data_IF_405076624618
#
_entry.id   IF_405076624618
#
_cell.length_a   1.000
_cell.length_b   1.000
_cell.length_c   1.000
_cell.angle_alpha   90.00
_cell.angle_beta   90.00
_cell.angle_gamma   90.00
#
_symmetry.space_group_name_H-M   'P 1'
#
loop_
_entity.id
_entity.type
_entity.pdbx_description
1 polymer ?
#
# COMPACT_ATOMS: atom_id res chain seq x y z
N UNK A 1 20.73 0.12 -22.10
CA UNK A 1 21.01 -1.10 -21.77
C UNK A 1 20.47 -1.50 -20.17
N UNK A 2 20.22 -0.52 -19.20
CA UNK A 2 19.52 -0.79 -17.82
C UNK A 2 18.17 -0.52 -18.37
N UNK A 3 17.57 -0.01 -19.02
CA UNK A 3 15.97 -0.21 -19.39
C UNK A 3 15.53 -1.44 -19.75
N UNK A 4 16.59 -2.47 -20.83
CA UNK A 4 15.91 -3.11 -21.03
C UNK A 4 15.95 -4.80 -19.95
N UNK A 5 17.70 -4.46 -19.33
CA UNK A 5 17.38 -5.35 -18.05
C UNK A 5 15.90 -5.26 -16.73
N UNK A 6 16.39 -3.53 -16.74
CA UNK A 6 14.83 -3.43 -15.29
C UNK A 6 13.35 -4.32 -15.92
N UNK A 7 13.33 -4.13 -17.39
CA UNK A 7 12.07 -4.52 -18.16
C UNK A 7 12.16 -5.84 -18.20
N UNK A 8 13.35 -6.48 -18.27
CA UNK A 8 12.95 -8.69 -18.25
C UNK A 8 12.72 -8.84 -16.86
N UNK A 9 13.52 -8.29 -15.84
CA UNK A 9 13.28 -8.61 -14.70
C UNK A 9 12.00 -8.10 -14.54
N UNK A 10 11.32 -6.77 -14.46
CA UNK A 10 9.79 -6.77 -14.13
C UNK A 10 9.05 -8.24 -14.61
N UNK A 11 9.00 -8.33 -15.84
CA UNK A 11 8.19 -8.94 -17.02
C UNK A 11 8.16 -10.37 -16.30
N UNK A 12 9.81 -10.63 -15.86
CA UNK A 12 9.85 -12.20 -15.01
C UNK A 12 9.42 -12.11 -13.64
N UNK A 13 9.42 -11.03 -13.22
CA UNK A 13 8.26 -11.28 -12.26
C UNK A 13 6.67 -11.03 -12.23
N UNK A 14 6.24 -10.74 -13.26
CA UNK A 14 4.83 -10.59 -13.56
C UNK A 14 4.55 -12.27 -14.25
N UNK A 15 5.35 -12.55 -14.64
CA UNK A 15 5.25 -14.05 -15.45
C UNK A 15 5.33 -14.95 -14.55
N UNK A 16 6.13 -15.10 -12.94
CA UNK A 16 6.31 -15.85 -12.38
C UNK A 16 4.57 -15.75 -11.39
N UNK A 17 4.05 -14.49 -11.12
CA UNK A 17 2.94 -13.99 -10.47
C UNK A 17 1.78 -14.15 -11.02
N UNK A 18 1.66 -14.34 -12.30
CA UNK A 18 0.73 -14.34 -13.34
C UNK A 18 -0.23 -15.70 -13.72
N UNK A 19 1.44 -16.66 -14.02
CA UNK A 19 1.49 -17.66 -14.84
C UNK A 19 1.51 -19.01 -13.57
N UNK A 20 0.81 -19.63 -12.91
CA UNK A 20 0.94 -21.18 -12.45
C UNK A 20 1.93 -22.01 -12.85
N UNK A 21 2.32 -21.96 -13.86
CA UNK A 21 2.74 -23.06 -15.13
C UNK A 21 4.47 -22.58 -15.08
N UNK A 22 4.98 -21.45 -14.64
CA UNK A 22 6.18 -20.48 -14.97
C UNK A 22 6.69 -21.19 -13.80
N UNK A 23 7.42 -22.32 -13.82
CA UNK A 23 8.65 -22.59 -12.55
C UNK A 23 9.77 -21.29 -13.05
N UNK A 24 10.17 -20.67 -11.28
CA UNK A 24 11.21 -19.48 -11.17
C UNK A 24 12.69 -20.43 -11.57
N UNK A 25 13.18 -19.72 -12.15
CA UNK A 25 14.76 -20.48 -12.63
C UNK A 25 15.52 -19.95 -11.39
N UNK A 26 16.27 -20.89 -10.60
CA UNK A 26 16.98 -20.57 -9.15
C UNK A 26 18.08 -19.78 -9.35
N UNK A 27 18.24 -19.42 -10.59
CA UNK A 27 19.67 -18.50 -10.86
C UNK A 27 19.36 -17.18 -11.79
N UNK A 28 18.19 -17.23 -11.83
CA UNK A 28 17.57 -16.09 -13.21
C UNK A 28 18.67 -14.58 -12.49
N UNK A 29 18.31 -14.21 -11.31
CA UNK A 29 19.68 -12.85 -11.07
C UNK A 29 21.35 -13.00 -11.29
N UNK A 30 21.34 -14.69 -11.51
CA UNK A 30 22.84 -14.67 -11.95
C UNK A 30 23.32 -13.65 -13.19
N UNK A 31 22.33 -14.03 -14.19
CA UNK A 31 22.74 -13.36 -14.95
C UNK A 31 23.19 -11.54 -15.24
N UNK A 32 22.69 -11.09 -14.24
CA UNK A 32 23.05 -9.89 -13.96
C UNK A 32 24.02 -9.19 -12.39
N UNK A 33 24.84 -10.60 -12.33
CA UNK A 33 25.74 -10.20 -11.97
C UNK A 33 27.17 -9.63 -12.22
N UNK A 34 26.85 -9.27 -13.54
CA UNK A 34 27.77 -8.06 -14.09
C UNK A 34 27.60 -6.88 -14.25
N UNK A 35 27.69 -6.06 -13.67
CA UNK A 35 27.11 -4.43 -14.26
C UNK A 35 27.24 -4.06 -15.60
N UNK A 36 28.61 -4.62 -16.27
CA UNK A 36 29.30 -4.06 -17.62
C UNK A 36 28.29 -4.50 -18.22
N UNK A 37 27.59 -5.81 -18.34
CA UNK A 37 27.10 -6.69 -19.75
C UNK A 37 25.23 -6.59 -19.43
N UNK A 38 24.74 -6.48 -18.12
CA UNK A 38 23.64 -6.75 -17.41
C UNK A 38 23.30 -5.93 -16.59
N UNK A 39 23.21 -4.08 -16.69
CA UNK A 39 23.11 -3.36 -15.96
C UNK A 39 21.95 -3.03 -15.41
N UNK A 40 21.38 -3.07 -13.89
CA UNK A 40 19.91 -3.42 -13.54
C UNK A 40 20.30 -1.38 -12.66
N UNK A 41 19.10 -0.69 -12.54
CA UNK A 41 18.88 0.53 -11.97
C UNK A 41 17.48 0.45 -11.30
N UNK A 42 16.15 -0.28 -11.78
CA UNK A 42 15.30 -0.27 -10.71
C UNK A 42 14.72 -1.78 -10.91
N UNK A 43 14.24 -2.27 -9.44
CA UNK A 43 14.31 -3.50 -9.31
C UNK A 43 12.88 -3.28 -8.25
N UNK A 44 11.73 -4.62 -8.85
CA UNK A 44 10.17 -4.48 -7.91
C UNK A 44 10.02 -5.81 -8.12
N UNK A 45 10.45 -6.40 -6.49
CA UNK A 45 10.41 -8.17 -6.57
C UNK A 45 9.15 -7.83 -5.48
N UNK A 46 8.49 -8.71 -5.51
CA UNK A 46 7.17 -8.89 -4.54
C UNK A 46 7.03 -10.50 -4.01
N UNK A 47 6.53 -10.81 -3.05
CA UNK A 47 6.15 -12.08 -2.39
C UNK A 47 7.49 -12.73 -2.58
N UNK A 48 7.45 -14.42 -2.45
CA UNK A 48 8.28 -15.44 -2.03
C UNK A 48 9.48 -15.90 -2.93
N UNK A 49 9.63 -15.01 -3.93
CA UNK A 49 10.24 -15.26 -5.46
C UNK A 49 11.34 -15.13 -4.93
N UNK A 50 12.11 -14.01 -3.90
CA UNK A 50 13.32 -13.61 -3.65
C UNK A 50 13.80 -14.06 -2.67
N UNK A 51 14.88 -14.87 -2.77
CA UNK A 51 16.14 -15.38 -1.31
C UNK A 51 17.20 -14.41 -1.24
N UNK A 52 17.62 -14.49 -0.18
CA UNK A 52 18.87 -13.58 0.31
C UNK A 52 20.28 -13.98 -1.06
N UNK A 53 20.07 -14.79 -1.29
CA UNK A 53 21.34 -15.47 -2.50
C UNK A 53 20.73 -14.39 -3.84
N UNK A 54 19.59 -14.53 -4.63
CA UNK A 54 19.37 -13.46 -5.35
C UNK A 54 20.00 -12.01 -5.18
N UNK A 55 19.87 -11.09 -4.27
CA UNK A 55 20.08 -10.10 -4.04
C UNK A 55 21.18 -9.89 -4.08
N UNK A 56 21.92 -11.15 -3.23
CA UNK A 56 23.47 -11.51 -3.45
C UNK A 56 23.99 -11.27 -4.97
N UNK A 57 23.39 -11.79 -5.68
CA UNK A 57 23.74 -12.02 -7.24
C UNK A 57 23.83 -10.42 -7.94
N UNK A 58 23.20 -9.58 -7.52
CA UNK A 58 22.88 -7.96 -8.29
C UNK A 58 23.61 -7.30 -7.10
N UNK A 59 24.76 -7.93 -6.11
CA UNK A 59 25.51 -6.54 -5.10
C UNK A 59 26.53 -5.70 -5.78
N UNK A 60 26.48 -6.27 -7.03
CA UNK A 60 27.23 -5.11 -7.59
C UNK A 60 26.89 -4.30 -8.73
N UNK A 61 25.08 -4.01 -8.67
CA UNK A 61 24.77 -3.17 -9.35
C UNK A 61 24.57 -1.64 -8.74
N UNK A 62 24.45 -1.02 -9.13
CA UNK A 62 24.24 0.31 -8.83
C UNK A 62 22.62 1.01 -8.87
N UNK A 63 22.26 0.35 -8.25
CA UNK A 63 20.51 0.41 -7.77
C UNK A 63 20.31 1.80 -7.45
N UNK A 64 19.08 2.13 -8.19
CA UNK A 64 18.65 3.56 -7.35
C UNK A 64 17.28 3.56 -6.63
N UNK A 65 16.50 2.42 -7.44
CA UNK A 65 15.34 2.00 -6.93
C UNK A 65 15.27 0.65 -6.36
N UNK A 66 15.00 0.48 -5.63
CA UNK A 66 14.75 -1.01 -4.90
C UNK A 66 13.17 -1.74 -4.29
N UNK A 67 12.51 -2.10 -4.54
CA UNK A 67 11.15 -2.32 -3.67
C UNK A 67 11.40 -3.71 -3.53
N UNK A 68 11.04 -4.25 -2.48
CA UNK A 68 10.96 -5.49 -1.97
C UNK A 68 9.63 -5.47 -1.58
N UNK A 69 8.05 -6.21 -1.82
CA UNK A 69 7.33 -6.51 -0.69
C UNK A 69 6.79 -7.85 -0.56
N UNK A 70 6.62 -7.93 0.51
CA UNK A 70 6.09 -8.94 1.33
C UNK A 70 7.20 -10.22 1.05
N UNK A 71 8.63 -9.85 0.51
CA UNK A 71 9.53 -11.16 0.19
C UNK A 71 9.91 -11.49 1.83
N UNK A 72 9.07 -12.64 2.43
CA UNK A 72 9.54 -13.60 3.30
C UNK A 72 10.82 -14.22 3.99
N UNK A 73 11.27 -14.75 2.61
CA UNK A 73 12.15 -15.59 2.49
C UNK A 73 13.79 -14.94 2.75
N UNK A 74 13.55 -13.35 2.91
CA UNK A 74 14.65 -12.32 2.79
C UNK A 74 14.99 -13.18 4.38
N UNK A 75 16.71 -12.74 4.94
CA UNK A 75 16.92 -12.52 6.42
C UNK A 75 17.91 -11.46 6.67
N UNK A 76 18.35 -11.28 7.33
CA UNK A 76 19.41 -10.41 7.94
C UNK A 76 20.74 -10.58 6.94
N UNK A 77 21.03 -11.75 6.05
CA UNK A 77 21.81 -11.48 5.52
C UNK A 77 21.68 -10.63 3.67
N UNK A 78 20.53 -10.69 3.83
CA UNK A 78 20.35 -9.50 2.92
C UNK A 78 20.16 -7.65 3.16
N UNK A 79 20.53 -7.81 4.54
CA UNK A 79 20.90 -5.93 4.93
C UNK A 79 22.34 -6.06 4.50
N UNK A 80 22.84 -7.17 4.65
CA UNK A 80 24.24 -6.71 4.55
C UNK A 80 24.61 -6.62 2.74
N UNK A 81 23.71 -6.86 2.19
CA UNK A 81 23.72 -6.79 0.29
C UNK A 81 23.39 -5.30 0.61
N UNK A 82 22.23 -4.67 1.26
CA UNK A 82 21.99 -3.39 0.68
C UNK A 82 22.73 -2.61 1.41
N UNK A 83 23.74 -2.64 2.05
CA UNK A 83 24.54 -2.04 2.22
C UNK A 83 25.15 -1.55 1.27
N UNK A 84 25.66 -2.62 0.30
CA UNK A 84 26.25 -2.46 -0.81
C UNK A 84 25.78 -1.49 -2.33
N UNK A 85 24.49 -0.96 -1.94
CA UNK A 85 23.89 -0.30 -2.41
C UNK A 85 23.44 1.51 -2.07
N UNK A 86 23.94 1.21 -0.59
CA UNK A 86 24.17 2.50 0.38
C UNK A 86 24.49 3.86 -0.44
N UNK A 87 25.13 4.14 -1.50
CA UNK A 87 25.30 5.27 -1.92
C UNK A 87 24.75 5.52 -3.15
N UNK A 88 23.86 4.59 -3.71
CA UNK A 88 23.18 5.04 -5.10
C UNK A 88 22.06 4.92 -4.80
N UNK A 89 20.84 4.38 -4.01
CA UNK A 89 19.79 4.12 -3.47
C UNK A 89 19.36 5.20 -3.57
N UNK A 90 17.94 5.78 -4.04
CA UNK A 90 17.31 6.92 -3.90
C UNK A 90 16.02 6.68 -3.29
N UNK A 91 15.42 5.47 -3.52
CA UNK A 91 13.98 5.00 -3.11
C UNK A 91 14.38 3.41 -2.88
N UNK A 92 13.86 2.95 -1.47
CA UNK A 92 13.75 1.66 -0.90
C UNK A 92 12.43 1.52 -0.23
N UNK A 93 11.82 0.82 -0.59
CA UNK A 93 11.04 -0.23 0.15
C UNK A 93 11.44 -1.46 0.48
N UNK A 94 10.51 -1.91 1.81
CA UNK A 94 10.85 -3.11 2.40
C UNK A 94 9.45 -3.38 3.02
N UNK A 95 8.54 -3.13 2.58
CA UNK A 95 7.30 -3.28 3.10
C UNK A 95 6.87 -4.87 3.07
N UNK A 96 6.40 -5.68 4.47
CA UNK A 96 6.03 -6.65 4.94
C UNK A 96 7.15 -7.42 4.68
N UNK A 97 8.52 -7.32 4.43
CA UNK A 97 9.42 -8.24 4.26
C UNK A 97 9.81 -8.13 6.19
N UNK A 98 9.11 -9.54 6.48
CA UNK A 98 8.96 -9.41 7.87
C UNK A 98 10.18 -10.44 8.21
N UNK A 99 10.73 -10.96 7.94
CA UNK A 99 11.98 -11.87 8.24
C UNK A 99 13.53 -11.24 8.00
N UNK A 100 13.53 -9.84 7.54
CA UNK A 100 15.10 -9.87 6.99
C UNK A 100 15.84 -8.72 7.97
N UNK A 101 14.84 -8.39 9.01
CA UNK A 101 15.94 -8.28 10.67
C UNK A 101 16.65 -9.05 11.37
N UNK A 102 15.83 -10.87 11.19
CA UNK A 102 16.37 -11.53 11.68
C UNK A 102 17.32 -12.17 11.30
N UNK A 103 18.20 -13.32 12.57
CA UNK A 103 18.76 -14.03 11.80
C UNK A 103 18.41 -15.42 12.22
N UNK A 104 18.24 -16.92 11.74
CA UNK A 104 17.98 -17.91 12.43
C UNK A 104 19.15 -18.14 13.36
N UNK A 105 19.40 -18.55 14.09
CA UNK A 105 19.72 -18.68 15.75
C UNK A 105 20.17 -20.68 14.62
N UNK A 106 21.27 -20.63 14.51
CA UNK A 106 21.54 -22.48 13.88
C UNK A 106 21.83 -23.12 15.75
N UNK A 107 20.33 -24.24 15.69
CA UNK A 107 20.42 -24.44 17.02
C UNK A 107 21.85 -25.84 17.07
N UNK A 108 22.68 -25.20 17.86
CA UNK A 108 23.84 -26.08 17.70
C UNK A 108 23.19 -27.55 18.16
N UNK A 109 23.40 -28.70 17.42
CA UNK A 109 23.68 -29.89 17.94
C UNK A 109 23.07 -30.33 18.90
N UNK A 110 21.68 -30.48 19.38
CA UNK A 110 20.60 -31.05 20.04
C UNK A 110 19.77 -32.05 19.29
N UNK A 111 20.06 -33.20 18.59
CA UNK A 111 19.41 -34.02 18.47
C UNK A 111 18.28 -34.37 19.84
N UNK A 112 16.88 -33.79 19.58
CA UNK A 112 15.86 -34.02 20.69
C UNK A 112 14.94 -33.38 20.28
N UNK A 113 13.84 -35.09 19.48
CA UNK A 113 12.93 -34.90 19.14
C UNK A 113 11.92 -34.65 19.94
N UNK A 114 11.53 -33.25 20.23
CA UNK A 114 10.29 -32.71 21.16
C UNK A 114 10.23 -31.70 21.68
N UNK A 115 9.88 -30.88 20.75
CA UNK A 115 9.17 -29.35 21.08
C UNK A 115 9.21 -28.19 20.20
N UNK A 116 8.32 -28.21 19.19
CA UNK A 116 7.98 -27.65 18.28
C UNK A 116 8.28 -25.73 18.92
N UNK A 117 9.29 -25.24 18.49
CA UNK A 117 9.30 -23.77 18.90
C UNK A 117 9.46 -23.40 17.37
N UNK A 118 8.43 -22.43 17.20
CA UNK A 118 8.98 -21.99 15.89
C UNK A 118 10.55 -20.58 16.07
N UNK A 119 11.49 -21.31 15.20
CA UNK A 119 12.58 -20.52 15.01
C UNK A 119 12.92 -19.56 16.19
N UNK A 120 13.70 -19.87 16.95
CA UNK A 120 14.62 -18.77 18.07
C UNK A 120 15.03 -17.97 16.28
N UNK A 121 14.71 -16.94 16.36
CA UNK A 121 15.01 -15.83 15.68
C UNK A 121 15.75 -14.58 16.35
N UNK A 122 16.73 -14.14 16.28
CA UNK A 122 17.48 -13.25 16.70
C UNK A 122 17.67 -11.64 16.20
N UNK A 123 16.92 -10.76 16.61
CA UNK A 123 17.41 -9.59 15.90
C UNK A 123 18.61 -9.06 15.75
N UNK A 124 18.87 -8.48 14.35
CA UNK A 124 20.05 -8.08 14.17
C UNK A 124 20.28 -6.20 14.70
N UNK A 125 20.92 -5.71 15.72
CA UNK A 125 21.03 -4.53 16.20
C UNK A 125 21.85 -3.65 15.73
N UNK A 126 22.96 -4.18 14.76
CA UNK A 126 23.61 -3.31 14.24
C UNK A 126 23.44 -2.93 13.21
N UNK A 127 22.47 -2.79 12.08
CA UNK A 127 22.09 -2.43 11.06
C UNK A 127 21.26 -1.09 11.23
N UNK A 128 22.01 -0.32 10.61
CA UNK A 128 21.34 1.21 10.54
C UNK A 128 21.31 1.65 9.09
N UNK A 129 20.60 2.66 9.04
CA UNK A 129 20.83 3.70 7.32
C UNK A 129 21.60 4.21 7.23
N UNK A 130 22.82 4.16 7.72
CA UNK A 130 23.97 5.31 7.93
C UNK A 130 25.20 4.48 6.51
N UNK A 131 25.18 5.73 5.96
CA UNK A 131 25.75 5.38 4.58
C UNK A 131 25.08 5.86 3.08
N UNK A 132 23.45 5.74 3.64
CA UNK A 132 22.24 5.92 2.74
C UNK A 132 21.96 7.42 2.23
N UNK A 133 22.93 8.32 2.54
CA UNK A 133 23.11 9.80 1.87
C UNK A 133 22.09 10.24 0.83
N UNK A 134 21.93 9.16 -0.39
CA UNK A 134 20.93 9.84 -1.47
C UNK A 134 19.61 9.66 -1.07
N UNK A 135 19.39 8.53 -0.26
CA UNK A 135 18.41 8.09 0.14
C UNK A 135 16.98 9.07 0.24
N UNK A 136 15.40 9.09 0.04
CA UNK A 136 14.86 10.48 -0.17
C UNK A 136 13.48 9.57 0.21
N UNK A 137 13.32 8.36 -0.54
CA UNK A 137 12.23 7.56 -0.25
C UNK A 137 12.35 6.31 0.56
N UNK A 138 11.39 6.40 1.70
CA UNK A 138 11.73 4.68 2.80
C UNK A 138 10.49 4.04 3.06
N UNK A 139 10.51 2.97 2.63
CA UNK A 139 8.74 2.22 3.06
C UNK A 139 9.19 1.13 3.74
N UNK A 140 9.12 0.93 5.19
CA UNK A 140 9.13 -0.12 6.18
C UNK A 140 7.84 -0.43 6.64
N UNK A 141 6.66 -0.03 6.16
CA UNK A 141 5.49 -0.64 6.60
C UNK A 141 4.85 -2.17 6.77
N UNK A 142 4.75 -2.49 7.53
CA UNK A 142 4.16 -3.50 7.87
C UNK A 142 5.42 -4.46 8.32
N UNK A 143 6.41 -4.20 9.15
CA UNK A 143 7.28 -4.40 9.55
C UNK A 143 7.07 -5.05 10.87
N UNK A 144 8.05 -6.40 11.57
CA UNK A 144 7.22 -6.85 12.80
C UNK A 144 7.35 -5.98 14.01
N UNK A 145 6.69 -6.35 14.84
CA UNK A 145 6.87 -5.39 16.10
C UNK A 145 8.50 -5.70 17.32
N UNK A 146 9.49 -4.98 17.78
CA UNK A 146 10.71 -5.49 17.97
C UNK A 146 11.68 -4.41 17.38
N UNK A 147 11.43 -4.18 15.96
CA UNK A 147 12.45 -3.72 15.07
C UNK A 147 12.65 -1.92 15.78
N UNK A 148 14.01 -1.76 16.63
CA UNK A 148 14.16 0.25 16.80
C UNK A 148 14.07 1.29 15.76
N UNK A 149 13.07 0.90 15.01
CA UNK A 149 12.72 2.03 14.11
C UNK A 149 13.36 3.64 14.26
N UNK A 150 13.45 4.05 15.47
CA UNK A 150 14.12 5.55 15.46
C UNK A 150 15.70 5.11 15.88
N UNK A 151 16.38 4.50 15.71
CA UNK A 151 17.49 3.66 15.49
C UNK A 151 18.21 4.09 14.17
N UNK A 152 17.35 3.17 13.57
CA UNK A 152 17.44 2.72 12.08
C UNK A 152 17.63 3.69 11.22
N UNK A 153 16.15 4.66 11.23
CA UNK A 153 16.37 5.61 10.69
C UNK A 153 17.07 7.59 10.98
N UNK A 154 17.76 7.44 12.25
CA UNK A 154 18.57 8.42 12.96
C UNK A 154 19.52 8.90 11.72
N UNK A 155 20.33 8.16 10.89
CA UNK A 155 21.46 8.56 10.20
C UNK A 155 20.87 9.22 8.97
N UNK A 156 19.69 9.26 8.21
CA UNK A 156 18.78 9.79 7.33
C UNK A 156 18.71 11.21 7.63
N UNK A 157 19.58 11.83 6.67
CA UNK A 157 19.18 13.27 6.82
C UNK A 157 18.27 14.25 5.98
N UNK A 158 18.15 13.68 5.07
CA UNK A 158 16.97 14.73 3.42
C UNK A 158 16.16 13.64 2.95
N UNK A 159 15.24 12.69 3.93
CA UNK A 159 14.08 12.12 3.47
C UNK A 159 13.34 12.89 3.23
N UNK A 160 12.77 12.57 2.19
CA UNK A 160 11.44 12.95 1.26
C UNK A 160 9.55 12.31 1.06
N UNK A 161 10.10 11.03 1.41
CA UNK A 161 9.45 10.20 1.80
C UNK A 161 8.81 9.37 2.68
N UNK A 162 8.30 9.29 4.09
CA UNK A 162 8.38 8.15 4.62
C UNK A 162 7.06 7.32 5.02
N UNK A 163 6.74 5.66 5.11
CA UNK A 163 6.25 5.13 5.29
C UNK A 163 6.63 4.24 6.11
N UNK A 164 5.23 4.60 7.47
CA UNK A 164 6.03 3.39 8.75
C UNK A 164 4.43 3.00 8.76
N UNK A 165 3.77 2.51 7.65
CA UNK A 165 2.14 1.74 8.16
C UNK A 165 2.01 0.57 8.66
N UNK A 166 1.47 0.30 9.82
CA UNK A 166 1.17 -0.84 10.99
C UNK A 166 2.49 -0.77 12.12
N UNK A 167 3.79 -0.03 12.03
CA UNK A 167 4.49 -0.05 12.84
C UNK A 167 4.21 1.00 14.17
N UNK A 168 4.16 0.72 15.30
CA UNK A 168 3.86 1.15 16.33
C UNK A 168 5.41 2.14 17.16
N UNK A 169 5.08 3.15 17.37
CA UNK A 169 5.78 4.11 18.02
C UNK A 169 5.43 4.66 19.41
N UNK A 170 6.44 4.67 20.12
CA UNK A 170 5.61 5.70 21.33
C UNK A 170 5.99 6.99 21.56
N UNK A 171 7.06 7.13 20.56
CA UNK A 171 7.75 8.48 20.29
C UNK A 171 7.62 8.92 18.96
N UNK A 172 7.29 9.61 18.21
CA UNK A 172 7.40 10.42 16.83
C UNK A 172 8.48 11.65 16.76
N UNK A 173 9.28 12.16 17.95
CA UNK A 173 10.30 13.44 17.81
C UNK A 173 11.13 12.59 17.21
N UNK A 174 11.58 12.29 16.78
CA UNK A 174 12.49 11.61 15.68
C UNK A 174 11.86 12.23 14.04
N UNK A 175 10.57 12.19 13.61
CA UNK A 175 10.39 12.73 12.58
C UNK A 175 10.94 14.22 12.10
N UNK A 176 10.80 14.58 13.78
CA UNK A 176 10.90 16.68 13.64
C UNK A 176 12.66 16.84 12.96
N UNK A 177 13.58 15.86 12.25
CA UNK A 177 14.69 15.96 11.88
C UNK A 177 14.32 16.29 10.44
N UNK A 178 13.47 15.66 9.81
CA UNK A 178 13.09 15.93 8.07
C UNK A 178 11.87 17.47 8.07
N UNK A 179 11.48 17.85 9.36
CA UNK A 179 10.66 19.04 8.66
C UNK A 179 10.68 19.65 7.97
N UNK A 180 12.27 20.20 7.62
CA UNK A 180 11.95 21.23 6.47
C UNK A 180 12.57 19.92 4.97
N UNK A 181 12.18 18.78 4.89
CA UNK A 181 12.77 18.01 3.73
C UNK A 181 11.52 16.73 3.62
N UNK A 182 10.35 16.30 4.22
CA UNK A 182 9.20 15.29 3.88
C UNK A 182 8.07 16.26 3.42
N UNK A 183 7.76 15.77 2.82
CA UNK A 183 6.67 16.00 2.00
C UNK A 183 5.42 14.82 1.41
N UNK A 184 6.16 13.48 1.73
CA UNK A 184 4.83 12.59 2.06
C UNK A 184 5.30 11.50 3.90
N UNK A 185 3.87 11.77 3.93
CA UNK A 185 4.19 10.61 5.56
C UNK A 185 2.82 9.84 5.20
N UNK A 186 2.87 8.02 5.47
CA UNK A 186 2.00 7.66 5.65
C UNK A 186 2.26 6.54 6.95
N UNK A 187 1.22 7.10 8.01
CA UNK A 187 1.21 6.33 9.28
C UNK A 187 -0.42 5.47 8.93
N UNK A 188 -0.70 4.13 7.88
CA UNK A 188 -1.51 3.34 8.03
C UNK A 188 -1.86 2.90 8.77
N UNK A 189 -3.10 2.30 10.07
CA UNK A 189 -2.95 1.30 11.10
C UNK A 189 -1.93 1.73 12.02
N UNK A 190 -1.54 2.96 12.17
CA UNK A 190 -0.97 3.46 13.72
C UNK A 190 -1.90 3.94 14.81
N UNK A 191 -1.78 3.46 15.72
CA UNK A 191 -1.90 4.00 16.90
C UNK A 191 -1.97 5.41 17.88
N UNK A 192 -2.16 6.49 16.84
CA UNK A 192 -1.79 7.89 17.03
C UNK A 192 -2.22 8.28 18.47
N UNK A 193 -1.15 9.27 18.71
CA UNK A 193 -1.50 10.24 20.40
C UNK A 193 -1.35 11.33 20.08
N UNK A 194 -1.76 12.47 20.95
CA UNK A 194 -1.66 13.72 21.11
C UNK A 194 -0.46 14.19 20.63
N UNK A 195 1.07 13.45 20.93
CA UNK A 195 1.88 13.50 20.88
C UNK A 195 2.15 13.70 19.57
N UNK A 196 2.30 12.19 19.03
CA UNK A 196 2.09 11.84 17.38
C UNK A 196 1.78 13.53 16.56
N UNK A 197 0.24 13.62 16.99
CA UNK A 197 -0.16 14.82 16.50
C UNK A 197 0.47 16.34 16.39
N UNK A 198 0.97 16.35 17.76
CA UNK A 198 2.18 17.58 18.30
C UNK A 198 3.58 17.72 17.32
N UNK A 199 3.54 16.50 16.52
CA UNK A 199 4.85 16.17 16.19
C UNK A 199 4.66 16.06 14.25
N UNK A 200 3.46 15.69 14.10
CA UNK A 200 3.00 15.75 12.46
C UNK A 200 3.28 17.48 12.00
N UNK A 201 1.78 18.04 12.90
CA UNK A 201 1.78 19.68 12.37
C UNK A 201 3.14 20.38 12.49
N UNK A 202 4.35 19.86 12.76
CA UNK A 202 5.73 20.95 12.92
C UNK A 202 6.39 20.33 11.31
N UNK A 203 5.57 19.43 10.55
CA UNK A 203 5.99 18.96 9.31
C UNK A 203 6.04 20.03 8.49
N UNK A 204 6.25 21.12 7.99
CA UNK A 204 5.55 22.38 7.57
C UNK A 204 5.71 22.37 5.47
N UNK A 205 6.50 21.30 4.74
CA UNK A 205 6.87 20.83 4.16
C UNK A 205 5.74 19.92 3.42
N UNK A 206 5.00 18.93 4.75
CA UNK A 206 3.96 18.05 3.97
C UNK A 206 3.30 18.55 3.01
N UNK A 207 3.10 17.19 2.36
CA UNK A 207 1.83 17.78 1.44
C UNK A 207 1.11 16.43 1.16
N UNK A 208 1.57 15.13 1.48
CA UNK A 208 0.70 13.87 1.63
C UNK A 208 0.49 13.53 2.81
N UNK A 209 -0.22 13.15 3.56
CA UNK A 209 -0.56 12.73 4.89
C UNK A 209 -1.80 11.65 4.46
N UNK A 210 -1.04 10.47 5.35
CA UNK A 210 -2.09 9.61 5.45
C UNK A 210 -1.96 9.30 7.13
N UNK A 211 -3.10 8.98 7.38
CA UNK A 211 -3.31 8.67 8.46
C UNK A 211 -4.29 7.51 8.92
N UNK A 212 -4.62 7.18 7.77
CA UNK A 212 -5.93 5.90 7.63
C UNK A 212 -5.85 5.14 8.55
N UNK A 213 -6.94 3.95 8.76
CA UNK A 213 -6.83 2.74 9.25
C UNK A 213 -8.07 1.71 8.92
N UNK A 214 -7.50 0.84 9.02
CA UNK A 214 -8.51 -0.45 9.33
C UNK A 214 -9.62 -0.35 10.04
N UNK A 215 -10.96 0.06 9.67
CA UNK A 215 -12.46 0.26 10.66
C UNK A 215 -12.16 -1.07 11.35
N UNK A 216 -12.56 -2.01 10.96
CA UNK A 216 -12.64 -3.39 11.54
C UNK A 216 -11.66 -3.70 12.90
N UNK A 217 -10.43 -3.03 12.43
CA UNK A 217 -9.36 -3.48 13.95
C UNK A 217 -9.91 -2.35 15.40
N UNK A 218 -10.37 -3.53 15.91
CA UNK A 218 -10.41 -2.94 17.69
C UNK A 218 -9.33 -2.40 18.62
N UNK A 219 -8.36 -3.09 17.64
CA UNK A 219 -6.29 -2.40 18.31
C UNK A 219 -6.19 -0.61 18.87
N UNK A 220 -6.98 -0.10 17.80
CA UNK A 220 -6.14 1.17 17.79
C UNK A 220 -7.28 2.04 17.85
N UNK A 221 -7.05 2.72 19.33
CA UNK A 221 -7.97 3.60 20.10
C UNK A 221 -8.17 5.21 19.94
N UNK A 222 -6.91 5.56 18.88
CA UNK A 222 -7.20 6.63 18.45
C UNK A 222 -8.76 7.34 17.89
N UNK A 223 -8.80 8.55 17.95
CA UNK A 223 -10.34 9.07 18.19
C UNK A 223 -9.79 10.48 16.91
N UNK A 224 -10.24 10.41 15.67
CA UNK A 224 -10.07 11.52 14.90
C UNK A 224 -11.26 12.41 15.26
N UNK A 225 -11.03 13.87 16.00
CA UNK A 225 -11.91 14.48 16.24
C UNK A 225 -11.58 16.39 15.31
N UNK A 226 -13.27 16.69 15.33
CA UNK A 226 -12.89 17.97 14.87
C UNK A 226 -11.41 19.42 14.81
N UNK A 227 -11.20 19.06 15.98
CA UNK A 227 -9.83 19.43 16.74
C UNK A 227 -8.57 19.18 16.36
N UNK A 228 -8.52 18.30 15.89
CA UNK A 228 -7.39 17.42 15.01
C UNK A 228 -7.69 17.76 13.61
N UNK A 229 -8.32 17.67 13.01
CA UNK A 229 -8.36 17.83 11.32
C UNK A 229 -8.42 19.37 11.50
N UNK A 230 -8.98 20.79 12.67
CA UNK A 230 -8.44 21.61 11.74
C UNK A 230 -6.85 22.29 12.57
N UNK A 231 -6.43 21.81 13.04
CA UNK A 231 -5.01 21.47 13.08
C UNK A 231 -4.15 20.76 12.23
N UNK A 232 -4.86 20.69 11.33
CA UNK A 232 -3.98 19.89 10.16
C UNK A 232 -3.87 20.65 9.16
N UNK A 233 -5.50 20.94 9.01
CA UNK A 233 -5.38 22.73 7.78
C UNK A 233 -4.82 23.59 8.07
N UNK A 234 -5.12 23.93 9.43
CA UNK A 234 -4.02 25.48 9.61
C UNK A 234 -2.68 25.33 10.08
N UNK A 235 -1.92 23.73 10.42
CA UNK A 235 -0.58 24.22 10.00
C UNK A 235 0.04 23.12 8.86
N UNK A 236 -0.34 22.62 8.43
CA UNK A 236 -0.28 21.81 7.10
C UNK A 236 -0.18 22.52 5.78
N UNK A 237 -0.21 23.99 5.57
CA UNK A 237 -0.45 24.74 4.28
C UNK A 237 0.04 24.29 3.13
N UNK A 238 0.89 23.12 3.04
CA UNK A 238 0.74 22.97 1.85
C UNK A 238 -0.08 21.87 1.47
N UNK A 239 -0.67 20.79 2.21
CA UNK A 239 -1.20 19.95 2.07
C UNK A 239 -2.17 19.66 0.63
N UNK A 240 -2.08 19.03 -0.18
CA UNK A 240 -2.70 18.21 -1.10
C UNK A 240 -3.33 17.25 -0.99
N UNK A 241 -3.04 16.24 -0.31
CA UNK A 241 -3.38 14.90 -0.32
C UNK A 241 -3.66 14.28 1.57
N UNK A 242 -5.02 14.07 1.96
CA UNK A 242 -5.10 13.65 2.95
C UNK A 242 -5.75 12.53 3.32
N UNK A 243 -5.23 11.37 3.96
CA UNK A 243 -6.30 10.37 3.92
C UNK A 243 -6.63 10.08 5.76
N UNK A 244 -7.86 9.63 5.38
CA UNK A 244 -8.52 9.56 6.58
C UNK A 244 -9.20 8.16 6.85
N UNK A 245 -9.41 7.62 6.39
CA UNK A 245 -10.55 6.10 5.62
C UNK A 245 -10.65 5.72 6.83
N UNK A 246 -11.41 5.17 7.56
CA UNK A 246 -11.52 4.19 8.65
C UNK A 246 -11.68 4.42 9.96
N UNK A 247 -11.32 6.32 10.30
CA UNK A 247 -11.44 6.98 11.57
C UNK A 247 -13.09 7.16 11.68
N UNK A 248 -13.56 6.56 13.32
CA UNK A 248 -14.87 6.47 13.42
C UNK A 248 -14.99 8.30 13.73
N UNK A 249 -15.93 9.64 13.06
CA UNK A 249 -15.98 10.93 13.93
C UNK A 249 -16.61 11.40 14.77
N UNK A 250 -15.98 11.35 16.36
CA UNK A 250 -16.85 11.58 17.47
C UNK A 250 -17.40 13.01 17.61
N UNK A 251 -16.83 14.01 16.96
CA UNK A 251 -17.68 15.45 16.82
C UNK A 251 -18.17 15.71 15.41
N UNK A 252 -19.57 16.40 15.48
CA UNK A 252 -20.14 17.32 14.50
C UNK A 252 -19.23 17.79 13.40
N UNK A 253 -18.67 16.87 12.51
CA UNK A 253 -17.64 17.65 11.31
C UNK A 253 -18.28 18.06 10.49
N UNK A 254 -19.78 17.80 10.34
CA UNK A 254 -20.34 18.24 9.63
C UNK A 254 -21.00 19.59 9.67
N UNK A 255 -21.52 20.84 8.80
CA UNK A 255 -22.31 21.74 8.79
C UNK A 255 -23.88 21.45 8.96
N UNK A 256 -24.59 22.14 9.42
CA UNK A 256 -25.80 22.14 9.96
C UNK A 256 -26.63 21.39 8.87
N UNK A 257 -27.56 20.84 8.96
CA UNK A 257 -28.88 19.89 7.47
C UNK A 257 -29.46 21.12 6.88
N UNK A 258 -29.98 22.55 7.01
CA UNK A 258 -30.99 23.45 6.76
C UNK A 258 -29.65 24.30 5.81
N UNK A 259 -28.13 24.13 6.15
CA UNK A 259 -27.36 24.66 5.05
C UNK A 259 -27.04 23.90 4.49
N UNK A 260 -27.42 22.40 4.13
CA UNK A 260 -26.98 21.48 2.45
C UNK A 260 -27.56 21.71 1.55
N UNK A 261 -28.87 22.07 1.71
CA UNK A 261 -30.34 22.18 0.91
C UNK A 261 -30.26 22.92 -0.47
N UNK A 262 -29.08 23.61 -0.38
CA UNK A 262 -29.38 24.46 -1.88
C UNK A 262 -28.09 24.83 -2.51
N UNK A 263 -27.57 23.83 -3.61
CA UNK A 263 -26.50 24.39 -4.40
C UNK A 263 -25.95 22.23 -5.22
N UNK A 264 -25.21 23.55 -6.09
CA UNK A 264 -24.60 22.39 -7.08
C UNK A 264 -23.33 21.65 -6.19
N UNK A 265 -23.06 20.92 -6.55
CA UNK A 265 -22.19 20.12 -5.77
C UNK A 265 -20.66 21.30 -6.07
N UNK A 266 -19.45 21.38 -4.92
CA UNK A 266 -18.57 22.33 -4.87
C UNK A 266 -17.32 21.37 -4.46
N UNK A 267 -16.03 21.76 -5.03
CA UNK A 267 -14.82 21.89 -4.59
C UNK A 267 -14.49 22.97 -3.63
N UNK A 268 -14.89 23.95 -4.04
CA UNK A 268 -14.69 25.38 -2.88
C UNK A 268 -14.39 25.14 -2.01
N UNK A 269 -13.26 25.24 -0.87
CA UNK A 269 -13.06 24.52 0.30
C UNK A 269 -14.37 25.95 0.97
N UNK A 270 -14.64 26.94 0.80
CA UNK A 270 -15.32 27.78 1.40
C UNK A 270 -16.95 27.23 1.78
N UNK A 271 -16.78 26.22 1.02
CA UNK A 271 -18.41 26.22 0.12
C UNK A 271 -18.41 24.76 1.44
N UNK A 272 -17.76 23.40 1.89
CA UNK A 272 -16.96 22.82 2.46
C UNK A 272 -18.18 22.47 3.55
N UNK A 273 -18.81 21.64 3.28
CA UNK A 273 -19.79 20.67 3.92
C UNK A 273 -18.95 20.17 5.21
N UNK A 274 -17.46 19.75 5.55
CA UNK A 274 -16.69 19.20 6.37
C UNK A 274 -16.34 20.68 7.03
N UNK A 275 -16.62 20.73 8.02
CA UNK A 275 -16.67 22.14 8.77
C UNK A 275 -15.03 23.03 8.65
N UNK A 276 -13.95 21.99 9.26
CA UNK A 276 -12.38 21.90 9.36
C UNK A 276 -11.79 22.50 7.70
N UNK A 277 -12.47 21.78 7.26
CA UNK A 277 -11.67 21.96 5.13
C UNK A 277 -12.05 23.25 5.40
N UNK A 278 -13.36 24.20 5.29
CA UNK A 278 -13.56 25.21 5.10
C UNK A 278 -12.59 26.57 4.82
N UNK A 279 -11.17 26.35 6.03
CA UNK A 279 -10.16 26.72 5.69
C UNK A 279 -8.81 26.09 5.40
N UNK A 280 -9.30 25.32 4.33
CA UNK A 280 -8.28 24.90 3.04
C UNK A 280 -7.69 26.08 2.40
N UNK A 281 -6.66 26.15 1.49
CA UNK A 281 -6.41 27.74 1.02
C UNK A 281 -6.82 27.08 -0.39
N UNK A 282 -6.70 26.05 -0.51
CA UNK A 282 -6.99 25.27 -2.42
C UNK A 282 -7.73 23.90 -1.93
N UNK A 283 -8.80 23.42 -2.61
CA UNK A 283 -9.34 22.14 -2.71
C UNK A 283 -7.97 20.79 -3.01
N UNK A 284 -8.41 19.73 -1.87
CA UNK A 284 -6.98 18.68 -2.15
C UNK A 284 -6.96 18.07 -3.40
N UNK A 285 -6.03 17.45 -4.04
CA UNK A 285 -5.94 16.93 -5.23
C UNK A 285 -6.45 15.48 -4.55
N UNK A 286 -6.30 14.79 -3.58
CA UNK A 286 -6.57 13.75 -2.65
C UNK A 286 -7.61 13.67 -1.54
N UNK A 287 -8.42 13.13 -1.21
CA UNK A 287 -9.19 12.74 -0.03
C UNK A 287 -9.33 11.70 0.36
N UNK A 288 -9.25 10.51 1.14
CA UNK A 288 -9.16 9.44 1.35
C UNK A 288 -10.20 9.51 2.54
N UNK A 289 -11.64 9.16 2.45
CA UNK A 289 -13.38 8.94 3.09
C UNK A 289 -13.54 7.92 3.34
N UNK A 290 -13.11 6.74 2.93
CA UNK A 290 -13.13 5.16 3.23
C UNK A 290 -13.83 4.70 4.32
N UNK A 291 -15.34 4.23 4.22
CA UNK A 291 -15.78 4.03 5.78
C UNK A 291 -16.10 5.09 6.54
N UNK A 292 -15.70 6.45 6.09
CA UNK A 292 -16.19 7.16 6.81
C UNK A 292 -17.37 8.17 7.04
N UNK A 293 -18.03 8.36 7.83
CA UNK A 293 -19.54 9.14 7.61
C UNK A 293 -19.33 10.73 6.43
N UNK A 294 -18.47 11.27 6.54
CA UNK A 294 -18.03 12.55 6.17
C UNK A 294 -18.11 11.99 4.41
N UNK A 295 -17.89 11.04 3.68
CA UNK A 295 -18.07 10.83 2.46
C UNK A 295 -19.20 10.75 1.81
N UNK A 296 -20.58 11.12 2.46
CA UNK A 296 -21.73 11.28 2.55
C UNK A 296 -22.14 12.48 1.98
N UNK A 297 -21.38 13.54 2.72
CA UNK A 297 -21.60 14.70 2.74
C UNK A 297 -21.74 15.88 1.07
N UNK A 298 -22.15 16.55 0.88
CA UNK A 298 -22.53 17.13 -0.43
C UNK A 298 -21.38 17.59 -1.60
N UNK A 299 -20.87 19.06 -0.62
CA UNK A 299 -19.46 19.87 -0.64
C UNK A 299 -18.24 19.22 -0.06
N UNK A 300 -17.45 18.03 -0.73
CA UNK A 300 -16.29 17.62 -0.38
C UNK A 300 -15.25 19.03 -1.21
N UNK A 301 -13.84 19.49 -0.61
CA UNK A 301 -13.28 20.59 -1.32
C UNK A 301 -12.05 19.19 -1.83
N UNK A 302 -12.62 18.67 -2.73
CA UNK A 302 -11.50 17.49 -3.33
C UNK A 302 -11.37 17.35 -4.71
N UNK A 303 -10.41 17.12 -5.38
CA UNK A 303 -10.91 16.48 -6.87
C UNK A 303 -10.93 15.10 -6.95
N UNK A 304 -9.99 14.27 -6.27
CA UNK A 304 -10.21 13.16 -6.26
C UNK A 304 -10.77 12.55 -4.42
N UNK A 305 -11.87 11.97 -4.90
CA UNK A 305 -12.26 11.84 -3.24
C UNK A 305 -12.84 9.36 -3.34
N UNK A 306 -11.95 8.99 -2.19
CA UNK A 306 -12.04 7.65 -1.86
C UNK A 306 -13.49 7.64 -0.61
N UNK A 307 -14.38 6.94 -0.89
CA UNK A 307 -15.17 6.67 -0.17
C UNK A 307 -16.35 5.72 -0.66
N UNK A 308 -17.73 5.62 0.41
CA UNK A 308 -18.38 4.48 0.09
C UNK A 308 -20.22 5.10 -0.36
N UNK A 309 -19.89 6.50 -0.66
CA UNK A 309 -21.60 6.74 -1.17
C UNK A 309 -22.00 7.06 -2.31
N UNK A 310 -20.47 6.49 -3.35
CA UNK A 310 -21.08 6.43 -5.09
C UNK A 310 -19.99 5.30 -5.79
N UNK A 311 -20.08 5.17 -6.65
CA UNK A 311 -19.49 4.55 -7.60
C UNK A 311 -17.85 4.72 -8.38
N UNK A 312 -18.17 6.15 -8.29
CA UNK A 312 -16.80 7.04 -8.24
C UNK A 312 -15.75 7.00 -7.26
N UNK A 313 -16.37 7.01 -5.96
CA UNK A 313 -15.76 6.89 -4.67
C UNK A 313 -15.21 5.65 -4.50
N UNK A 314 -16.10 4.71 -4.72
CA UNK A 314 -15.76 3.49 -4.58
C UNK A 314 -14.53 2.88 -5.71
N UNK A 315 -14.70 3.17 -6.71
CA UNK A 315 -13.83 2.90 -7.96
C UNK A 315 -12.69 3.91 -7.34
N UNK A 316 -12.64 4.83 -7.04
CA UNK A 316 -10.85 5.33 -6.01
C UNK A 316 -10.88 4.96 -5.18
N UNK A 317 -11.64 4.36 -4.02
CA UNK A 317 -11.06 3.49 -3.31
C UNK A 317 -10.17 2.35 -3.77
N UNK A 318 -11.03 1.67 -4.43
CA UNK A 318 -10.21 0.42 -4.65
C UNK A 318 -8.44 0.71 -5.57
N UNK A 319 -8.92 2.32 -6.34
CA UNK A 319 -7.73 2.04 -6.96
C UNK A 319 -6.26 2.47 -5.86
N UNK A 320 -6.89 3.58 -5.08
CA UNK A 320 -5.76 3.90 -3.85
C UNK A 320 -5.41 3.03 -3.14
N UNK A 321 -5.99 1.68 -2.69
CA UNK A 321 -6.01 0.83 -1.71
C UNK A 321 -5.36 -0.22 -1.88
N UNK A 322 -5.59 -0.68 -3.57
CA UNK A 322 -4.81 -2.36 -4.23
C UNK A 322 -3.61 -2.24 -3.87
N UNK A 323 -2.70 -1.28 -3.38
CA UNK A 323 -1.25 -2.07 -3.76
C UNK A 323 -1.21 -2.97 -2.29
N UNK A 324 -1.11 -1.89 -1.21
CA UNK A 324 -0.59 -2.27 0.21
C UNK A 324 -1.97 -2.35 0.81
N UNK A 325 -3.43 -2.53 1.05
CA UNK A 325 -4.30 -2.33 2.07
C UNK A 325 -5.32 -4.04 1.42
N UNK A 326 -5.25 -4.97 1.34
CA UNK A 326 -5.88 -5.81 0.53
C UNK A 326 -7.19 -6.10 1.46
N UNK A 327 -7.80 -5.80 3.08
CA UNK A 327 -8.81 -5.49 3.65
C UNK A 327 -9.00 -4.48 3.24
N UNK A 328 -9.03 -3.21 2.71
CA UNK A 328 -9.95 -2.18 2.55
C UNK A 328 -10.06 -2.83 0.99
N UNK A 329 -9.31 -3.02 0.52
CA UNK A 329 -9.77 -3.01 -1.04
C UNK A 329 -10.53 -4.36 -1.81
N UNK A 330 -10.62 -5.33 -0.80
CA UNK A 330 -11.77 -6.22 -0.56
C UNK A 330 -13.04 -6.00 -0.20
N UNK A 331 -12.91 -4.83 0.90
CA UNK A 331 -14.48 -4.20 1.43
C UNK A 331 -14.65 -3.42 -0.11
N UNK A 332 -14.08 -2.35 -0.42
CA UNK A 332 -14.80 -1.58 -1.89
C UNK A 332 -15.04 -2.09 -2.60
N UNK A 333 -14.07 -3.75 -3.42
CA UNK A 333 -14.51 -4.32 -4.10
C UNK A 333 -16.09 -5.13 -3.48
N UNK A 334 -16.21 -5.30 -2.58
CA UNK A 334 -17.34 -5.65 -2.58
C UNK A 334 -18.45 -4.23 -2.53
N UNK A 335 -18.36 -3.49 -2.42
CA UNK A 335 -19.38 -2.55 -2.43
C UNK A 335 -19.48 -2.21 -4.14
N UNK A 336 -18.50 -2.60 -4.73
CA UNK A 336 -18.40 -2.73 -6.42
C UNK A 336 -19.86 -3.54 -6.48
N UNK A 337 -19.17 -4.47 -6.18
CA UNK A 337 -20.39 -6.38 -6.48
C UNK A 337 -21.64 -5.72 -6.32
N UNK A 338 -22.05 -4.94 -5.13
CA UNK A 338 -23.36 -4.44 -4.91
C UNK A 338 -24.08 -3.70 -6.04
N UNK A 339 -23.02 -2.52 -6.26
CA UNK A 339 -23.40 -1.50 -7.06
C UNK A 339 -23.65 -2.25 -8.59
N UNK A 340 -22.90 -3.11 -9.07
CA UNK A 340 -22.97 -3.84 -10.63
C UNK A 340 -24.30 -4.75 -10.52
N UNK A 341 -24.30 -5.27 -9.16
CA UNK A 341 -25.86 -6.32 -9.12
C UNK A 341 -26.90 -5.84 -9.41
N UNK A 342 -26.98 -4.49 -8.96
CA UNK A 342 -28.40 -3.52 -8.28
C UNK A 342 -28.79 -2.45 -9.24
N UNK A 343 -27.44 -2.06 -9.98
CA UNK A 343 -27.79 -1.05 -10.92
C UNK A 343 -26.94 -1.19 -12.11
N UNK A 344 -26.94 -0.25 -13.29
CA UNK A 344 -26.06 -0.32 -14.47
C UNK A 344 -24.64 0.45 -13.74
N UNK A 345 -23.67 -0.35 -14.36
CA UNK A 345 -22.04 0.09 -13.61
C UNK A 345 -21.50 1.12 -14.91
N UNK A 346 -21.23 2.51 -14.81
CA UNK A 346 -21.15 3.66 -15.70
C UNK A 346 -19.86 3.65 -16.12
N UNK A 347 -18.84 3.08 -15.63
CA UNK A 347 -17.52 3.52 -15.54
C UNK A 347 -17.11 1.50 -15.59
N UNK A 348 -17.76 1.00 -16.87
CA UNK A 348 -17.48 -0.45 -16.38
C UNK A 348 -16.03 -0.90 -16.54
N UNK A 349 -14.85 -0.16 -17.97
CA UNK A 349 -13.85 -0.25 -18.26
C UNK A 349 -12.86 -0.24 -17.14
N UNK A 350 -12.87 0.71 -16.44
CA UNK A 350 -12.64 1.29 -14.95
C UNK A 350 -12.93 0.01 -13.92
N UNK A 351 -13.68 0.04 -13.59
CA UNK A 351 -13.91 -0.90 -12.71
C UNK A 351 -13.17 -2.57 -13.47
N UNK A 352 -13.50 -3.17 -14.48
CA UNK A 352 -12.76 -4.44 -14.88
C UNK A 352 -11.28 -4.18 -14.16
N UNK A 353 -10.65 -3.55 -15.27
CA UNK A 353 -9.30 -2.86 -14.92
C UNK A 353 -8.79 -2.99 -13.34
N UNK A 354 -9.67 -2.53 -12.52
CA UNK A 354 -9.19 -2.15 -11.12
C UNK A 354 -9.40 -3.09 -10.60
N UNK A 355 -10.59 -4.44 -10.63
CA UNK A 355 -10.90 -5.63 -10.47
C UNK A 355 -9.93 -6.77 -10.77
N UNK A 356 -9.49 -6.39 -11.64
CA UNK A 356 -8.05 -7.52 -11.95
C UNK A 356 -7.11 -6.97 -11.85
N UNK A 357 -6.93 -6.20 -11.47
CA UNK A 357 -5.30 -5.50 -10.92
C UNK A 357 -5.38 -6.09 -9.71
N UNK A 358 -6.24 -5.82 -8.91
CA UNK A 358 -6.81 -6.38 -7.37
C UNK A 358 -6.76 -7.91 -7.45
N UNK A 359 -7.42 -8.59 -7.66
CA UNK A 359 -6.82 -10.51 -8.24
C UNK A 359 -5.28 -10.48 -8.74
N UNK A 360 -4.45 -9.94 -9.52
CA UNK A 360 -3.53 -10.07 -9.85
C UNK A 360 -2.41 -9.81 -8.56
N UNK A 361 -2.60 -8.45 -7.93
CA UNK A 361 -1.87 -8.25 -6.66
C UNK A 361 -2.06 -8.95 -5.34
N UNK A 362 -3.45 -9.77 -5.85
CA UNK A 362 -3.28 -9.91 -3.78
C UNK A 362 -3.69 -11.65 -4.31
N UNK A 363 -3.23 -12.64 -5.17
CA UNK A 363 -3.57 -13.84 -5.42
C UNK A 363 -3.87 -14.55 -4.81
N UNK A 364 -3.36 -14.24 -3.18
CA UNK A 364 -2.98 -15.05 -1.74
C UNK A 364 -3.90 -14.68 -1.04
N UNK A 365 -4.68 -13.92 -1.58
CA UNK A 365 -5.69 -13.13 -0.70
C UNK A 365 -7.30 -14.06 -0.79
N UNK A 366 -7.51 -14.81 0.22
CA UNK A 366 -8.79 -15.34 0.00
C UNK A 366 -10.12 -14.44 -0.58
N UNK A 367 -10.10 -13.22 0.36
CA UNK A 367 -11.47 -12.50 0.60
C UNK A 367 -11.60 -11.17 -0.81
N UNK A 368 -10.08 -11.07 -1.15
CA UNK A 368 -9.74 -10.25 -2.39
C UNK A 368 -10.34 -11.38 -3.23
N UNK A 369 -9.82 -13.15 -3.41
CA UNK A 369 -10.32 -13.74 -4.23
C UNK A 369 -11.97 -13.92 -4.62
N UNK A 370 -12.14 -14.06 -3.60
CA UNK A 370 -13.66 -14.14 -3.26
C UNK A 370 -14.36 -13.11 -4.02
N UNK A 371 -14.25 -12.10 -3.40
CA UNK A 371 -15.44 -10.91 -3.88
C UNK A 371 -15.12 -9.87 -4.93
N UNK A 372 -13.49 -10.60 -5.17
CA UNK A 372 -13.19 -10.04 -6.61
C UNK A 372 -13.60 -10.87 -8.05
N UNK A 373 -13.77 -12.00 -7.76
CA UNK A 373 -14.53 -12.88 -8.73
C UNK A 373 -15.63 -12.90 -8.74
N UNK A 374 -16.51 -12.74 -7.44
CA UNK A 374 -18.19 -12.63 -7.73
C UNK A 374 -18.22 -11.41 -8.47
N UNK A 375 -17.67 -9.96 -8.30
CA UNK A 375 -17.53 -8.73 -8.83
C UNK A 375 -17.50 -9.31 -10.35
N UNK A 376 -16.00 -9.75 -10.55
CA UNK A 376 -16.09 -9.92 -12.09
C UNK A 376 -17.04 -10.49 -13.06
N UNK A 377 -18.27 -11.65 -12.53
CA UNK A 377 -18.90 -12.34 -12.78
C UNK A 377 -20.17 -10.86 -13.76
N UNK A 378 -20.78 -9.83 -12.74
CA UNK A 378 -21.45 -9.18 -13.43
C UNK A 378 -20.96 -8.16 -13.91
N UNK A 379 -19.82 -7.64 -13.67
CA UNK A 379 -18.88 -6.42 -14.92
C UNK A 379 -18.54 -7.49 -16.09
N UNK A 380 -19.17 -8.53 -16.46
CA UNK A 380 -18.63 -9.49 -17.79
C UNK A 380 -19.91 -9.89 -17.96
N UNK A 381 -21.23 -9.54 -17.78
CA UNK A 381 -22.82 -9.82 -18.29
C UNK A 381 -22.66 -9.36 -19.53
N UNK A 382 -23.40 -10.07 -20.16
CA UNK A 382 -23.52 -10.23 -21.63
C UNK A 382 -23.67 -8.39 -22.29
N UNK A 383 -24.68 -8.03 -21.73
CA UNK A 383 -24.98 -6.04 -21.60
C UNK A 383 -23.28 -5.85 -22.10
N UNK A 384 -23.09 -6.11 -21.49
CA UNK A 384 -21.37 -5.20 -21.63
C UNK A 384 -20.07 -5.85 -22.37
N UNK A 385 -20.81 -6.84 -23.32
CA UNK A 385 -20.10 -7.62 -23.95
C UNK A 385 -18.98 -6.71 -25.31
N UNK A 386 -19.64 -5.50 -26.00
CA UNK A 386 -19.93 -4.88 -27.03
C UNK A 386 -18.57 -3.93 -26.57
N UNK A 387 -18.77 -3.88 -24.78
CA UNK A 387 -17.65 -2.72 -24.62
C UNK A 387 -16.37 -3.12 -24.23
N UNK A 388 -16.02 -4.58 -24.21
CA UNK A 388 -15.23 -5.23 -24.23
C UNK A 388 -13.72 -6.07 -24.98
N UNK A 389 -12.91 -5.19 -25.04
CA UNK A 389 -11.77 -5.98 -25.94
C UNK A 389 -11.74 -7.20 -25.57
N UNK A 390 -10.91 -8.11 -26.98
CA UNK A 390 -9.77 -9.60 -27.17
C UNK A 390 -9.03 -9.48 -25.88
N UNK A 391 -8.10 -8.09 -26.14
CA UNK A 391 -7.13 -8.09 -24.42
C UNK A 391 -7.74 -8.01 -23.64
N UNK A 392 -8.76 -7.33 -22.76
CA UNK A 392 -9.58 -7.50 -21.56
C UNK A 392 -10.53 -8.80 -20.89
N UNK A 393 -10.79 -9.33 -22.18
CA UNK A 393 -11.72 -10.67 -22.03
C UNK A 393 -10.25 -11.82 -21.74
N UNK A 394 -9.01 -11.84 -22.15
CA UNK A 394 -8.44 -12.93 -22.30
C UNK A 394 -7.85 -12.25 -20.50
N UNK A 395 -7.51 -11.02 -20.25
CA UNK A 395 -7.46 -10.51 -18.45
C UNK A 395 -8.01 -11.19 -17.54
N UNK A 396 -9.15 -11.46 -17.84
CA UNK A 396 -10.77 -11.43 -16.92
C UNK A 396 -10.28 -13.23 -16.76
N UNK A 397 -9.97 -13.99 -17.59
CA UNK A 397 -9.99 -15.18 -17.69
C UNK A 397 -8.70 -16.08 -17.86
N UNK A 398 -8.01 -15.39 -17.09
CA UNK A 398 -6.64 -15.80 -16.73
C UNK A 398 -6.93 -15.54 -15.63
N UNK A 399 -7.10 -14.30 -14.87
CA UNK A 399 -7.26 -14.03 -13.70
C UNK A 399 -7.93 -14.72 -13.20
N UNK A 400 -9.08 -15.33 -13.25
CA UNK A 400 -10.29 -16.39 -12.94
C UNK A 400 -9.47 -17.77 -13.20
N UNK A 401 -9.52 -17.97 -13.92
CA UNK A 401 -8.19 -19.42 -13.24
C UNK A 401 -7.35 -19.37 -12.77
N UNK A 402 -6.28 -18.46 -12.95
CA UNK A 402 -5.33 -18.30 -11.60
C UNK A 402 -5.86 -18.39 -10.46
N UNK A 403 -7.40 -17.56 -10.37
CA UNK A 403 -8.16 -17.27 -8.53
C UNK A 403 -8.62 -19.00 -8.67
N UNK A 404 -9.15 -20.00 -9.61
CA UNK A 404 -9.74 -21.03 -9.50
C UNK A 404 -8.24 -22.57 -9.00
N UNK A 405 -7.56 -22.27 -9.88
CA UNK A 405 -6.42 -23.21 -9.38
C UNK A 405 -5.33 -22.94 -7.79
N UNK A 406 -5.49 -21.76 -7.37
CA UNK A 406 -5.13 -21.35 -6.06
C UNK A 406 -6.32 -21.44 -4.90
N UNK A 407 -7.39 -21.43 -5.36
CA UNK A 407 -8.58 -21.62 -4.69
C UNK A 407 -9.28 -22.56 -4.71
N UNK A 408 -9.60 -23.68 -4.30
CA UNK A 408 -10.56 -24.85 -4.36
C UNK A 408 -11.88 -24.63 -3.47
N UNK A 409 -12.15 -22.87 -3.18
CA UNK A 409 -13.35 -23.10 -2.31
C UNK A 409 -14.58 -23.00 -3.77
N UNK A 410 -15.60 -23.76 -3.10
CA UNK A 410 -16.68 -23.74 -4.04
C UNK A 410 -17.26 -22.50 -4.92
N UNK A 411 -17.45 -21.57 -3.88
CA UNK A 411 -18.04 -20.12 -4.14
C UNK A 411 -16.90 -19.34 -5.49
N UNK A 412 -15.54 -19.51 -5.22
CA UNK A 412 -14.52 -19.15 -6.39
C UNK A 412 -14.84 -19.86 -7.42
N UNK A 413 -14.80 -20.89 -7.68
CA UNK A 413 -14.91 -21.85 -8.76
C UNK A 413 -16.39 -21.65 -9.26
N UNK A 414 -17.52 -21.73 -8.63
CA UNK A 414 -18.76 -21.45 -9.23
C UNK A 414 -19.08 -19.96 -9.86
N UNK A 415 -18.22 -18.66 -9.07
CA UNK A 415 -18.16 -17.24 -9.86
C UNK A 415 -17.32 -17.82 -11.03
N UNK A 416 -15.97 -18.06 -11.07
CA UNK A 416 -15.42 -17.76 -12.16
C UNK A 416 -15.70 -19.20 -13.56
N UNK A 417 -16.47 -20.31 -13.25
CA UNK A 417 -17.16 -20.63 -13.85
C UNK A 417 -18.46 -19.93 -14.83
N UNK A 418 -19.14 -18.99 -13.83
CA UNK A 418 -20.25 -18.59 -14.52
C UNK A 418 -19.61 -16.89 -15.06
N UNK A 419 -18.64 -16.56 -14.97
CA UNK A 419 -17.25 -15.53 -15.52
C UNK A 419 -16.62 -15.80 -16.93
N UNK A 420 -16.94 -17.09 -17.34
CA UNK A 420 -15.91 -17.58 -18.45
C UNK A 420 -17.38 -17.96 -19.79
#
# INVERSE_FOLDING_TARGET
>A
PSEICDRLVNEYVELVNAACNFEPHESFFSLFSDPRSTRLTRIHLREDLVQDQDLEAIRKQDLVELYLTNCEKLSAKSLQTLRSFSHTLVSLSLFGCANIFYEEENPGGCEDECLVNPTCQVLVKDFTFEGFSRLRFLNLGRMIDGVPVESLLRPLSSLAALDLSGIQTSDAAFLTQWKDSLVSLVLYNMDLSDDHIRVIVQLHKLRHLDISRDRLSSYYKFKLTRKVLSLFVQKLGNLMSLDISGHMILENCSISKMDEEAGQTSIEPSKSSIMPFRALKRPLQFLGLFETSLCRLTHIPAYKVSGDKNEEQVLNAIEAYTEHRPEITSRAINLLFDIARIERCNQLLRALKLVITALKCHKYDKNIQVTGSAALFYLTNSEYRSEQSVKLRRQVIQVVLNGMESYQEVTVQRNCCLTV
#
